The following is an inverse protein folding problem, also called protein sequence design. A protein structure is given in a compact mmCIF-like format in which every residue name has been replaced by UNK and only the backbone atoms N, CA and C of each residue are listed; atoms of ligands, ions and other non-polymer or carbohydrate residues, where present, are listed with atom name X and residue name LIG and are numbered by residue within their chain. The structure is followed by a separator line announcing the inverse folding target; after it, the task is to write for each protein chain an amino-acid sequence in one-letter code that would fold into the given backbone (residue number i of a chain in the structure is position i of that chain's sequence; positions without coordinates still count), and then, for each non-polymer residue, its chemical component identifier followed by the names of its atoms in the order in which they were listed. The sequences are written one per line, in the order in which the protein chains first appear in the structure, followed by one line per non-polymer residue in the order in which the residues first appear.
data_IF_455264397101
#
_entry.id   IF_455264397101
#
_cell.length_a   1.000
_cell.length_b   1.000
_cell.length_c   1.000
_cell.angle_alpha   90.00
_cell.angle_beta   90.00
_cell.angle_gamma   90.00
#
_symmetry.space_group_name_H-M   'P 1'
#
loop_
_entity.id
_entity.type
_entity.pdbx_description
1 polymer ?
#
# COMPACT_ATOMS: atom_id res chain seq x y z
N UNK A 1 -98.24 17.43 -4.24
CA UNK A 1 -97.06 18.00 -5.55
C UNK A 1 -96.00 18.00 -5.30
N UNK A 2 -94.84 17.02 -5.11
CA UNK A 2 -93.33 17.59 -4.50
C UNK A 2 -93.00 16.52 -6.04
N UNK A 3 -92.53 17.28 -6.73
CA UNK A 3 -91.10 16.81 -7.83
C UNK A 3 -90.10 16.38 -7.67
N UNK A 4 -89.19 15.17 -8.05
CA UNK A 4 -88.27 14.82 -7.69
C UNK A 4 -87.16 16.00 -8.59
N UNK A 5 -86.08 16.25 -8.10
CA UNK A 5 -84.71 15.31 -9.16
C UNK A 5 -83.55 15.54 -8.72
N UNK A 6 -82.94 14.44 -9.27
CA UNK A 6 -81.52 14.08 -9.92
C UNK A 6 -80.37 14.20 -8.62
N UNK A 7 -79.74 12.76 -8.21
CA UNK A 7 -78.16 12.34 -8.14
C UNK A 7 -77.56 12.96 -9.13
N UNK A 8 -76.45 13.75 -8.54
CA UNK A 8 -75.18 14.22 -9.45
C UNK A 8 -74.12 13.73 -8.35
N UNK A 9 -73.44 12.61 -9.00
CA UNK A 9 -72.18 11.37 -8.69
C UNK A 9 -70.74 12.94 -8.56
N UNK A 10 -70.43 13.28 -7.34
CA UNK A 10 -69.09 14.22 -7.83
C UNK A 10 -67.97 13.07 -7.04
N UNK A 11 -67.22 12.31 -7.96
CA UNK A 11 -66.36 12.10 -7.83
C UNK A 11 -64.97 13.01 -7.00
N UNK A 12 -64.94 12.77 -5.72
CA UNK A 12 -63.60 13.73 -5.03
C UNK A 12 -61.91 12.35 -5.65
N UNK A 13 -61.75 13.34 -6.89
CA UNK A 13 -60.04 13.20 -6.87
C UNK A 13 -59.17 13.37 -5.34
N UNK A 14 -58.97 12.25 -4.58
CA UNK A 14 -57.86 12.23 -3.74
C UNK A 14 -56.33 12.09 -4.69
N UNK A 15 -55.50 13.25 -4.70
CA UNK A 15 -54.14 12.69 -5.32
C UNK A 15 -53.62 12.19 -3.90
N UNK A 16 -53.29 10.59 -4.05
CA UNK A 16 -52.23 10.21 -3.32
C UNK A 16 -50.80 10.60 -3.56
N UNK A 17 -50.27 11.61 -3.20
CA UNK A 17 -48.87 12.01 -2.93
C UNK A 17 -47.83 11.06 -2.43
N UNK A 18 -47.97 9.93 -3.24
CA UNK A 18 -46.16 8.90 -2.48
C UNK A 18 -45.62 9.91 -2.28
N UNK A 19 -45.34 10.71 -0.88
CA UNK A 19 -44.53 11.01 -0.65
C UNK A 19 -42.92 9.93 -0.76
N UNK A 20 -42.56 10.01 -1.51
CA UNK A 20 -41.04 9.47 -1.84
C UNK A 20 -40.60 9.94 -0.15
N UNK A 21 -39.93 8.86 0.67
CA UNK A 21 -39.54 9.59 1.58
C UNK A 21 -37.99 9.54 1.37
N UNK A 22 -37.45 10.34 0.76
CA UNK A 22 -36.04 10.44 0.68
C UNK A 22 -35.25 10.56 2.13
N UNK A 23 -34.65 9.30 2.45
CA UNK A 23 -33.66 8.80 3.77
C UNK A 23 -32.30 9.98 3.44
N UNK A 24 -32.54 10.87 4.02
CA UNK A 24 -31.97 11.43 4.07
C UNK A 24 -30.72 11.33 5.28
N UNK A 25 -29.81 11.10 4.18
CA UNK A 25 -28.77 10.55 4.82
C UNK A 25 -27.75 11.51 5.32
N UNK A 26 -27.20 11.31 6.68
CA UNK A 26 -26.78 12.46 7.17
C UNK A 26 -25.74 13.31 6.18
N UNK A 27 -25.74 14.66 5.92
CA UNK A 27 -25.08 15.49 5.49
C UNK A 27 -23.58 15.46 6.42
N UNK A 28 -22.25 15.66 5.93
CA UNK A 28 -21.40 15.36 6.42
C UNK A 28 -21.27 16.89 6.57
N UNK A 29 -20.53 17.21 7.88
CA UNK A 29 -20.50 18.78 8.21
C UNK A 29 -19.93 19.55 7.30
N UNK A 30 -20.52 20.98 6.82
CA UNK A 30 -20.39 21.64 6.40
C UNK A 30 -18.76 22.52 5.61
N UNK A 31 -17.81 21.94 6.47
CA UNK A 31 -16.35 22.23 6.32
C UNK A 31 -16.12 22.05 5.23
N UNK A 32 -16.00 20.48 4.81
CA UNK A 32 -15.60 19.70 3.76
C UNK A 32 -16.53 19.92 2.67
N UNK A 33 -17.41 20.68 2.23
CA UNK A 33 -17.98 20.97 1.04
C UNK A 33 -17.38 22.33 -0.17
N UNK A 34 -16.53 22.38 0.65
CA UNK A 34 -15.98 23.42 -0.64
C UNK A 34 -14.29 22.96 -1.40
N UNK A 35 -13.84 22.05 -1.02
CA UNK A 35 -12.61 21.28 -1.45
C UNK A 35 -13.38 20.58 -2.85
N UNK A 36 -13.74 19.79 -2.38
CA UNK A 36 -14.30 18.67 -3.17
C UNK A 36 -14.92 18.89 -4.58
N UNK A 37 -15.55 19.85 -4.55
CA UNK A 37 -16.09 20.92 -5.69
C UNK A 37 -15.59 20.65 -6.82
N UNK A 38 -13.93 21.04 -6.62
CA UNK A 38 -12.85 21.19 -7.33
C UNK A 38 -11.98 20.40 -7.01
N UNK A 39 -12.17 19.58 -6.28
CA UNK A 39 -10.65 18.55 -5.87
C UNK A 39 -11.21 17.23 -5.59
N UNK A 40 -12.50 17.02 -6.70
CA UNK A 40 -12.78 15.35 -6.07
C UNK A 40 -11.82 13.96 -7.01
N UNK A 41 -10.83 14.67 -8.07
CA UNK A 41 -10.12 13.68 -7.75
C UNK A 41 -9.13 13.21 -6.90
N UNK A 42 -9.07 13.58 -5.52
CA UNK A 42 -7.96 12.92 -4.43
C UNK A 42 -8.80 12.27 -3.90
N UNK A 43 -10.23 11.83 -3.97
CA UNK A 43 -11.33 10.86 -3.55
C UNK A 43 -11.91 9.62 -4.35
N UNK A 44 -11.57 9.94 -5.52
CA UNK A 44 -11.57 9.35 -6.64
C UNK A 44 -11.15 8.41 -7.22
N UNK A 45 -10.99 7.34 -7.18
CA UNK A 45 -10.25 6.27 -7.91
C UNK A 45 -9.98 4.81 -7.54
N UNK A 46 -9.14 3.82 -7.88
CA UNK A 46 -9.46 2.32 -7.93
C UNK A 46 -8.74 1.81 -5.88
N UNK A 47 -7.80 2.96 -5.92
CA UNK A 47 -7.33 2.32 -4.10
C UNK A 47 -7.41 4.07 -3.37
N UNK A 48 -8.69 3.97 -3.06
CA UNK A 48 -8.61 5.62 -2.16
C UNK A 48 -7.96 5.29 -0.72
N UNK A 49 -7.36 6.04 0.00
CA UNK A 49 -7.26 6.25 1.43
C UNK A 49 -7.78 6.68 2.30
N UNK A 50 -8.72 6.05 2.99
CA UNK A 50 -9.93 6.18 3.72
C UNK A 50 -9.62 7.60 4.51
N UNK A 51 -8.36 8.24 4.99
CA UNK A 51 -8.44 9.30 5.63
C UNK A 51 -8.67 10.40 4.58
N UNK A 52 -8.79 10.53 3.23
CA UNK A 52 -9.17 11.49 2.26
C UNK A 52 -10.52 11.22 2.22
N UNK A 53 -11.48 11.13 3.13
CA UNK A 53 -12.79 10.95 3.38
C UNK A 53 -12.95 11.31 4.74
N UNK A 54 -12.29 11.63 5.43
CA UNK A 54 -12.31 11.66 7.08
C UNK A 54 -12.28 13.12 6.91
N UNK A 55 -12.31 13.45 6.13
CA UNK A 55 -11.71 15.51 5.76
C UNK A 55 -10.50 16.20 5.73
N UNK A 56 -9.99 16.86 4.46
CA UNK A 56 -9.64 17.42 4.13
C UNK A 56 -8.18 18.36 5.20
N UNK A 57 -9.00 19.08 5.74
CA UNK A 57 -8.35 19.36 7.17
C UNK A 57 -7.60 18.46 7.97
N UNK A 58 -8.03 17.32 8.27
CA UNK A 58 -7.07 16.59 9.30
C UNK A 58 -5.92 16.91 9.16
N UNK A 59 -5.48 16.73 7.56
CA UNK A 59 -4.54 16.79 7.30
C UNK A 59 -3.41 17.67 6.82
N UNK A 60 -4.54 18.92 6.14
CA UNK A 60 -4.09 19.97 5.54
C UNK A 60 -4.95 21.79 6.62
N UNK A 61 -3.73 22.27 6.35
CA UNK A 61 -4.52 23.61 6.82
C UNK A 61 -4.62 24.48 5.23
N UNK A 62 -5.61 25.34 5.49
CA UNK A 62 -5.49 26.74 4.33
C UNK A 62 -5.14 27.97 4.92
N UNK A 63 -3.82 28.06 4.37
CA UNK A 63 -3.50 29.83 4.77
C UNK A 63 -3.38 30.63 3.85
N UNK A 64 -3.37 31.74 4.30
CA UNK A 64 -4.15 32.89 3.59
C UNK A 64 -2.68 34.00 3.13
N UNK A 65 -2.69 33.84 1.79
CA UNK A 65 -1.27 35.65 1.57
C UNK A 65 -2.02 36.48 0.87
N UNK A 66 -2.62 37.46 1.38
CA UNK A 66 -2.69 38.38 0.64
C UNK A 66 -4.80 37.78 0.41
N UNK A 67 -4.83 37.99 -1.39
CA UNK A 67 -5.47 37.93 -2.09
C UNK A 67 -5.42 35.70 -2.65
N UNK A 68 -4.12 35.53 -2.18
CA UNK A 68 -3.83 33.53 -2.92
C UNK A 68 -4.27 33.14 -1.33
N UNK A 69 -5.00 31.70 -2.09
CA UNK A 69 -4.43 30.83 -0.71
C UNK A 69 -4.22 29.63 -1.05
N UNK A 70 -3.14 29.23 0.03
CA UNK A 70 -2.34 27.98 -0.07
C UNK A 70 -2.50 27.19 1.08
N UNK A 71 -2.94 25.64 0.13
CA UNK A 71 -3.02 24.48 1.48
C UNK A 71 -1.35 23.96 1.94
N UNK A 72 -2.01 23.48 2.63
CA UNK A 72 -0.36 23.34 3.52
C UNK A 72 -0.67 22.09 4.39
N UNK A 73 0.92 21.24 4.77
CA UNK A 73 0.60 20.59 5.59
C UNK A 73 0.85 20.82 7.18
N UNK A 74 -0.11 20.39 8.16
CA UNK A 74 -0.22 20.60 9.65
C UNK A 74 0.69 20.76 9.90
N UNK A 75 1.75 19.30 9.71
CA UNK A 75 2.69 18.67 9.88
C UNK A 75 3.82 18.13 8.86
N UNK A 76 4.99 17.65 8.96
CA UNK A 76 5.89 16.90 8.36
C UNK A 76 5.41 15.37 8.06
N UNK A 77 5.85 15.30 7.10
CA UNK A 77 4.87 14.02 6.55
C UNK A 77 4.81 12.96 7.75
N UNK A 78 5.76 12.37 7.66
CA UNK A 78 6.16 10.98 8.55
C UNK A 78 5.18 11.49 10.29
N UNK A 79 5.11 12.51 10.88
CA UNK A 79 4.75 13.47 11.99
C UNK A 79 3.13 13.53 11.37
N UNK A 80 2.59 13.53 10.43
CA UNK A 80 1.31 13.44 9.89
C UNK A 80 0.64 11.91 10.09
N UNK A 81 1.10 11.13 9.90
CA UNK A 81 0.92 10.18 8.88
C UNK A 81 0.50 8.85 10.41
N UNK A 82 2.17 9.40 11.22
CA UNK A 82 1.92 8.78 12.91
C UNK A 82 0.65 9.43 13.64
N UNK A 83 -0.26 10.34 13.30
CA UNK A 83 -1.30 10.79 14.23
C UNK A 83 -2.49 9.57 13.82
N UNK A 84 -2.45 8.94 12.95
CA UNK A 84 -3.18 7.49 12.94
C UNK A 84 -2.62 6.69 13.06
N UNK A 85 -0.57 6.07 11.99
CA UNK A 85 -0.43 5.07 11.81
C UNK A 85 1.01 4.69 12.91
N UNK A 86 0.25 3.64 13.99
CA UNK A 86 1.29 3.85 14.80
C UNK A 86 2.52 3.28 13.96
N UNK A 87 3.61 4.03 14.32
CA UNK A 87 4.99 3.77 14.03
C UNK A 87 5.60 2.29 14.45
N UNK A 88 5.79 1.30 13.81
CA UNK A 88 6.55 0.22 13.63
C UNK A 88 8.18 -0.11 14.26
N UNK A 89 8.92 -0.68 15.07
CA UNK A 89 10.18 -0.65 15.39
C UNK A 89 10.94 -1.61 14.99
N UNK A 90 11.71 -1.29 13.90
CA UNK A 90 12.62 -2.49 13.52
C UNK A 90 13.97 -2.38 14.53
N UNK A 91 14.93 -3.81 14.21
CA UNK A 91 16.48 -3.66 14.71
C UNK A 91 16.97 -2.94 13.60
N UNK A 92 16.42 -3.09 12.26
CA UNK A 92 16.94 -2.27 10.91
C UNK A 92 16.39 -1.85 10.69
N UNK A 93 16.33 -0.78 9.95
CA UNK A 93 15.51 0.41 9.54
C UNK A 93 15.72 1.15 8.17
N UNK A 94 15.20 1.14 7.10
CA UNK A 94 14.98 1.22 6.10
C UNK A 94 15.13 2.76 5.75
N UNK A 95 15.95 3.57 5.64
CA UNK A 95 16.29 4.79 5.93
C UNK A 95 15.22 5.85 5.28
N UNK A 96 14.35 5.59 4.26
CA UNK A 96 13.29 6.69 3.83
C UNK A 96 12.39 6.07 5.32
N UNK A 97 12.04 5.37 5.25
CA UNK A 97 10.81 4.79 6.62
C UNK A 97 11.41 5.58 8.26
N UNK A 98 12.24 5.12 8.24
CA UNK A 98 13.40 5.78 9.57
C UNK A 98 13.26 7.63 9.54
N UNK A 99 13.23 8.30 8.64
CA UNK A 99 13.35 9.55 8.05
C UNK A 99 11.77 9.82 8.01
N UNK A 100 11.20 9.02 7.90
CA UNK A 100 9.34 9.68 7.77
C UNK A 100 8.91 9.88 6.45
N UNK A 101 9.50 9.45 5.49
CA UNK A 101 9.39 10.25 4.37
C UNK A 101 8.46 9.18 3.79
N UNK A 102 7.14 8.96 4.50
CA UNK A 102 6.04 7.96 3.85
C UNK A 102 5.73 8.43 2.29
N UNK A 103 5.56 9.59 1.73
CA UNK A 103 4.98 10.06 0.80
C UNK A 103 5.98 9.74 -0.49
N UNK A 104 7.09 9.34 -0.27
CA UNK A 104 8.28 8.93 -1.36
C UNK A 104 7.50 7.92 -1.83
N UNK A 105 7.32 6.64 -1.17
CA UNK A 105 6.57 5.68 -1.88
C UNK A 105 5.00 5.54 -1.58
N UNK A 106 4.16 5.95 -0.97
CA UNK A 106 2.95 5.88 -0.38
C UNK A 106 2.14 7.32 -1.34
N UNK A 107 1.30 7.60 -1.70
CA UNK A 107 0.29 8.53 -2.00
C UNK A 107 -0.46 8.59 -1.16
N UNK A 108 -0.64 9.86 -0.20
CA UNK A 108 -1.61 9.98 1.03
C UNK A 108 -3.06 10.15 0.59
N UNK A 109 -3.33 9.96 -0.63
CA UNK A 109 -5.07 10.46 -0.98
C UNK A 109 -5.82 8.80 -1.94
N UNK A 110 -4.74 9.16 -3.05
CA UNK A 110 -5.42 7.68 -3.76
C UNK A 110 -3.71 7.32 -4.50
N UNK A 111 -4.29 5.62 -4.76
CA UNK A 111 -3.69 5.06 -6.22
C UNK A 111 -4.36 4.31 -7.16
N UNK A 112 -3.64 3.82 -7.87
CA UNK A 112 -3.95 2.87 -8.95
C UNK A 112 -3.51 1.50 -8.20
N UNK A 113 -2.01 1.71 -7.53
CA UNK A 113 -1.73 0.45 -6.81
C UNK A 113 -1.93 0.10 -5.65
N UNK A 114 -2.14 -1.41 -5.04
CA UNK A 114 -2.35 -1.54 -3.94
C UNK A 114 -1.33 -0.75 -2.72
N UNK A 115 -1.60 -0.56 -1.52
CA UNK A 115 -1.64 0.07 0.07
C UNK A 115 -1.01 1.25 -0.77
N UNK A 116 -1.30 1.87 -1.76
CA UNK A 116 -1.11 3.49 -2.05
C UNK A 116 0.08 3.40 -2.50
N UNK A 117 0.89 2.39 -3.42
CA UNK A 117 1.74 2.55 -3.65
C UNK A 117 1.67 3.83 -4.67
N UNK A 118 3.21 4.24 -4.96
CA UNK A 118 2.73 5.63 -6.23
C UNK A 118 3.00 5.02 -7.45
N UNK A 119 3.66 3.81 -7.58
CA UNK A 119 4.22 3.36 -8.43
C UNK A 119 4.26 1.59 -8.80
N UNK A 120 4.20 0.58 -9.44
CA UNK A 120 4.22 -0.68 -9.13
C UNK A 120 5.65 -0.46 -8.09
N UNK A 121 5.76 -2.04 -7.38
CA UNK A 121 6.67 -2.17 -6.72
C UNK A 121 8.46 -2.60 -7.11
N UNK A 122 8.37 -2.35 -7.69
CA UNK A 122 10.13 -2.89 -8.78
C UNK A 122 10.20 -1.48 -9.32
N UNK A 123 9.14 -0.81 -9.58
CA UNK A 123 9.78 0.64 -10.08
C UNK A 123 10.09 1.71 -9.02
N UNK A 124 9.27 1.43 -7.91
CA UNK A 124 9.39 2.41 -7.30
C UNK A 124 10.88 2.32 -6.34
N UNK A 125 11.19 0.69 -6.18
CA UNK A 125 12.45 0.33 -5.52
C UNK A 125 13.42 0.72 -6.81
N UNK A 126 13.65 1.11 -7.64
CA UNK A 126 14.54 1.43 -8.86
C UNK A 126 14.49 3.00 -8.82
N UNK A 127 14.11 3.60 -8.30
CA UNK A 127 14.03 5.39 -8.49
C UNK A 127 14.96 5.70 -7.50
N UNK A 128 15.41 4.99 -6.64
CA UNK A 128 17.08 5.62 -5.63
C UNK A 128 17.71 3.80 -5.65
N UNK A 129 17.42 2.56 -6.11
CA UNK A 129 18.50 1.54 -6.40
C UNK A 129 18.85 1.27 -7.31
N UNK A 130 19.69 1.81 -7.51
CA UNK A 130 20.60 2.46 -9.06
C UNK A 130 20.86 0.58 -9.42
N UNK A 131 20.59 0.34 -10.66
CA UNK A 131 21.46 -0.49 -11.87
C UNK A 131 22.88 -0.58 -12.40
N UNK A 132 24.08 -1.46 -11.83
CA UNK A 132 24.91 -0.90 -12.20
C UNK A 132 26.14 -1.95 -11.71
N UNK A 133 27.51 -2.00 -11.90
CA UNK A 133 28.92 -2.25 -11.26
C UNK A 133 29.31 -1.13 -10.25
N UNK A 134 29.92 -1.33 -9.48
CA UNK A 134 30.95 -0.75 -8.83
C UNK A 134 31.55 0.56 -8.91
N UNK A 135 31.16 1.23 -9.91
CA UNK A 135 31.83 2.38 -10.07
C UNK A 135 31.13 3.82 -9.64
N UNK A 136 30.05 3.40 -9.15
CA UNK A 136 29.03 4.22 -8.92
C UNK A 136 29.49 5.11 -7.45
N UNK A 137 29.64 6.40 -7.66
CA UNK A 137 30.08 6.84 -6.24
C UNK A 137 29.24 7.74 -4.95
N UNK A 138 28.25 6.12 -5.08
CA UNK A 138 27.78 6.25 -3.70
C UNK A 138 28.07 5.58 -2.71
N UNK A 139 28.94 5.65 -1.81
CA UNK A 139 29.15 4.80 -0.35
C UNK A 139 28.26 4.43 0.59
N UNK A 140 26.98 5.11 0.01
CA UNK A 140 25.66 4.77 1.08
C UNK A 140 24.31 4.39 0.69
N UNK A 141 24.18 3.31 -1.05
CA UNK A 141 23.22 3.14 -1.43
C UNK A 141 23.85 1.76 -2.24
N UNK A 142 22.92 0.56 -2.16
CA UNK A 142 23.61 -0.36 -2.64
C UNK A 142 22.95 -0.54 -4.01
N UNK A 143 23.76 -1.48 -5.06
CA UNK A 143 23.86 -1.28 -6.58
C UNK A 143 23.12 -2.83 -6.27
N UNK A 144 22.04 -2.96 -7.20
CA UNK A 144 21.15 -3.55 -8.04
C UNK A 144 22.22 -4.19 -9.10
N UNK A 145 22.53 -5.81 -9.16
CA UNK A 145 22.86 -6.44 -10.46
C UNK A 145 21.28 -6.98 -11.10
N UNK A 146 21.08 -6.36 -11.97
CA UNK A 146 19.54 -6.75 -13.03
C UNK A 146 20.16 -7.11 -14.50
N UNK A 147 19.15 -7.53 -15.14
CA UNK A 147 19.29 -8.04 -16.50
C UNK A 147 18.64 -6.57 -16.92
N UNK A 148 18.64 -6.12 -18.30
CA UNK A 148 18.36 -5.38 -19.20
C UNK A 148 17.06 -4.75 -19.50
N UNK A 149 16.13 -5.99 -18.52
CA UNK A 149 14.79 -5.58 -18.54
C UNK A 149 14.36 -5.70 -17.06
N UNK A 150 15.17 -5.70 -16.02
CA UNK A 150 15.14 -5.97 -15.09
C UNK A 150 13.94 -6.95 -14.35
N UNK A 151 13.98 -8.28 -14.95
CA UNK A 151 13.24 -9.26 -14.68
C UNK A 151 14.49 -10.42 -14.38
N UNK A 152 15.37 -10.23 -14.17
CA UNK A 152 16.41 -11.16 -13.46
C UNK A 152 17.57 -10.44 -12.61
N UNK A 153 18.14 -11.10 -12.00
CA UNK A 153 19.29 -10.55 -11.31
C UNK A 153 18.98 -10.75 -9.31
N UNK A 154 20.11 -10.48 -8.67
CA UNK A 154 20.32 -10.06 -7.45
C UNK A 154 19.64 -10.84 -6.26
N UNK A 155 20.54 -11.43 -5.33
CA UNK A 155 21.59 -11.67 -4.99
C UNK A 155 22.47 -12.40 -6.96
N UNK A 156 21.67 -13.61 -7.83
CA UNK A 156 22.14 -13.99 -8.61
C UNK A 156 21.55 -13.74 -9.68
N UNK A 157 22.72 -14.06 -10.89
CA UNK A 157 22.57 -12.76 -12.31
C UNK A 157 21.40 -13.44 -12.64
N UNK A 158 20.51 -15.21 -13.14
CA UNK A 158 19.97 -15.75 -13.73
C UNK A 158 18.37 -15.74 -12.68
N UNK A 159 18.44 -15.30 -11.41
CA UNK A 159 17.28 -15.11 -10.81
C UNK A 159 16.17 -14.56 -10.81
N UNK A 160 14.94 -15.01 -11.32
CA UNK A 160 13.65 -14.03 -11.50
C UNK A 160 13.38 -13.00 -10.28
N UNK A 161 13.27 -11.85 -10.68
CA UNK A 161 12.66 -10.92 -9.55
C UNK A 161 11.48 -10.05 -10.40
N UNK A 162 11.01 -10.20 -11.63
CA UNK A 162 10.06 -9.59 -11.87
C UNK A 162 9.60 -10.86 -12.97
N UNK A 163 7.93 -10.51 -13.49
CA UNK A 163 7.25 -11.73 -14.75
C UNK A 163 7.27 -13.29 -14.14
N UNK A 164 7.58 -13.73 -12.51
CA UNK A 164 7.47 -14.67 -12.29
C UNK A 164 6.52 -14.83 -10.87
N UNK A 165 5.36 -16.09 -10.75
CA UNK A 165 4.91 -16.11 -9.31
C UNK A 165 5.47 -16.48 -7.95
N UNK A 166 5.75 -15.36 -7.12
CA UNK A 166 6.07 -15.68 -5.87
C UNK A 166 5.69 -17.35 -5.49
N UNK A 167 6.69 -18.39 -4.93
CA UNK A 167 6.28 -19.71 -4.80
C UNK A 167 5.35 -19.40 -3.21
N UNK A 168 5.88 -18.51 -2.41
CA UNK A 168 5.18 -18.76 -0.86
C UNK A 168 4.20 -18.05 -1.03
N UNK A 169 3.86 -16.34 -1.76
CA UNK A 169 2.85 -15.71 -1.50
C UNK A 169 2.02 -16.24 -2.71
N UNK A 170 2.03 -16.54 -4.04
CA UNK A 170 1.21 -16.79 -5.19
C UNK A 170 1.31 -15.21 -5.80
N UNK A 171 1.69 -14.24 -5.70
CA UNK A 171 1.82 -12.99 -6.24
C UNK A 171 2.69 -12.73 -6.72
N UNK A 172 2.65 -11.74 -7.77
CA UNK A 172 4.11 -11.76 -8.58
C UNK A 172 5.22 -11.40 -8.31
N UNK A 173 6.39 -11.87 -9.18
CA UNK A 173 7.80 -11.45 -8.33
C UNK A 173 8.06 -10.11 -7.81
N UNK A 174 8.33 -9.45 -7.09
CA UNK A 174 8.52 -8.15 -6.30
C UNK A 174 9.87 -8.16 -5.91
N UNK A 175 10.82 -6.96 -5.73
CA UNK A 175 11.61 -6.98 -4.90
C UNK A 175 11.13 -7.14 -3.08
N UNK A 176 9.79 -6.73 -3.27
CA UNK A 176 9.18 -7.02 -1.97
C UNK A 176 8.89 -8.33 -1.70
N UNK A 177 9.22 -10.03 -2.78
CA UNK A 177 9.00 -11.21 -1.84
C UNK A 177 10.54 -11.25 -1.07
N UNK A 178 11.41 -11.12 -1.14
CA UNK A 178 12.55 -11.19 -0.48
C UNK A 178 13.19 -10.32 0.42
N UNK A 179 12.30 -8.84 0.68
CA UNK A 179 12.62 -7.91 1.31
C UNK A 179 11.68 -6.85 2.04
N UNK A 180 12.11 -6.52 3.13
CA UNK A 180 11.03 -5.94 3.75
C UNK A 180 11.40 -4.05 3.45
N UNK A 181 10.33 -3.39 3.36
CA UNK A 181 10.62 -1.69 2.53
C UNK A 181 10.37 -1.05 3.51
N UNK A 182 10.26 -1.41 4.95
CA UNK A 182 10.42 -0.16 6.07
C UNK A 182 11.57 -0.64 6.96
N UNK A 183 11.77 -1.96 7.31
CA UNK A 183 12.85 -2.59 8.26
C UNK A 183 12.43 -4.22 8.83
N UNK A 184 13.42 -4.74 9.14
CA UNK A 184 13.46 -5.54 9.47
C UNK A 184 14.67 -6.04 10.88
N UNK A 185 14.60 -7.80 10.76
CA UNK A 185 16.07 -7.90 11.91
C UNK A 185 17.14 -8.49 10.85
N UNK A 186 16.72 -8.62 9.87
CA UNK A 186 18.18 -9.36 8.94
C UNK A 186 18.26 -8.02 8.31
N UNK A 187 19.92 -8.51 8.14
CA UNK A 187 20.80 -7.38 6.73
C UNK A 187 20.20 -7.69 5.67
N UNK A 188 20.51 -5.97 5.21
CA UNK A 188 19.62 -5.89 3.50
C UNK A 188 18.58 -5.72 3.91
N UNK A 189 17.84 -6.06 4.94
CA UNK A 189 16.42 -6.23 5.49
C UNK A 189 15.38 -7.09 4.52
N UNK A 190 16.47 -8.40 4.52
CA UNK A 190 15.67 -9.83 4.15
C UNK A 190 14.42 -10.06 5.20
N UNK A 191 13.24 -10.99 4.44
CA UNK A 191 12.10 -11.57 5.27
C UNK A 191 12.43 -12.38 6.12
N UNK A 192 13.58 -13.20 6.40
CA UNK A 192 13.77 -14.48 6.88
C UNK A 192 14.95 -14.58 7.28
N UNK A 193 15.18 -15.28 8.20
CA UNK A 193 16.53 -15.50 8.82
C UNK A 193 16.41 -15.55 10.49
N UNK A 194 15.54 -16.39 11.01
CA UNK A 194 15.01 -16.34 12.55
C UNK A 194 15.21 -17.94 13.13
N UNK A 195 15.62 -18.90 12.41
CA UNK A 195 15.70 -20.00 12.90
C UNK A 195 16.22 -20.96 11.95
N UNK A 196 17.80 -20.27 11.81
CA UNK A 196 19.12 -21.28 12.10
C UNK A 196 19.95 -21.68 12.27
N UNK A 197 20.27 -22.91 12.66
CA UNK A 197 21.69 -23.20 13.58
C UNK A 197 22.66 -22.91 13.20
N UNK A 198 23.56 -22.95 14.25
CA UNK A 198 25.49 -22.50 14.00
C UNK A 198 25.94 -23.41 12.67
N UNK A 199 25.44 -24.40 12.76
CA UNK A 199 25.81 -25.56 11.68
C UNK A 199 26.20 -24.88 10.60
N UNK A 200 25.02 -24.08 10.00
CA UNK A 200 24.93 -23.58 8.83
C UNK A 200 26.19 -21.93 8.47
N UNK A 201 27.14 -22.37 9.51
CA UNK A 201 28.03 -21.19 9.67
C UNK A 201 28.88 -21.24 8.36
N UNK A 202 29.07 -22.10 7.50
CA UNK A 202 30.35 -22.34 6.33
C UNK A 202 29.71 -21.49 5.05
N UNK A 203 29.92 -20.29 5.61
CA UNK A 203 30.15 -19.00 4.40
C UNK A 203 29.12 -18.94 3.39
N UNK A 204 28.78 -17.62 3.77
CA UNK A 204 27.40 -17.16 3.07
C UNK A 204 25.88 -17.49 3.18
N UNK A 205 25.80 -17.16 4.59
CA UNK A 205 24.69 -17.70 4.98
C UNK A 205 23.24 -17.37 5.17
N UNK A 206 23.22 -15.76 5.55
CA UNK A 206 21.81 -14.99 4.81
C UNK A 206 21.13 -15.04 4.18
N UNK A 207 21.23 -15.66 2.90
CA UNK A 207 20.62 -15.89 1.60
C UNK A 207 20.18 -17.17 1.51
N UNK A 208 20.52 -18.28 2.10
CA UNK A 208 20.73 -19.80 1.81
C UNK A 208 19.01 -20.44 1.88
N UNK A 209 18.82 -19.90 3.46
CA UNK A 209 17.45 -20.63 3.55
C UNK A 209 16.08 -20.12 3.57
N UNK A 210 15.92 -18.55 3.11
CA UNK A 210 15.25 -17.91 2.12
C UNK A 210 14.96 -18.55 1.05
N UNK A 211 15.98 -18.45 0.28
CA UNK A 211 16.56 -19.12 -1.28
C UNK A 211 15.81 -20.58 -1.45
N UNK A 212 16.43 -21.09 -0.29
CA UNK A 212 15.49 -22.93 -0.33
C UNK A 212 14.48 -23.04 -0.04
N UNK A 213 13.85 -22.14 0.79
CA UNK A 213 12.51 -22.57 1.01
C UNK A 213 11.49 -22.31 -0.89
N UNK A 214 11.86 -21.19 -1.11
CA UNK A 214 11.27 -20.64 -2.82
C UNK A 214 11.28 -21.79 -3.32
N UNK A 215 12.60 -22.04 -3.41
CA UNK A 215 13.23 -23.75 -4.24
C UNK A 215 12.32 -24.93 -3.97
N UNK A 216 12.18 -25.51 -2.89
CA UNK A 216 11.86 -26.43 -2.56
C UNK A 216 10.43 -26.43 -2.69
N UNK A 217 9.22 -25.07 -2.66
CA UNK A 217 8.04 -25.13 -2.57
C UNK A 217 7.94 -25.24 -4.06
N UNK A 218 8.79 -24.85 -4.77
CA UNK A 218 8.69 -24.69 -6.11
C UNK A 218 8.45 -26.12 -7.23
N UNK A 219 9.55 -26.87 -6.15
CA UNK A 219 9.66 -28.00 -6.74
C UNK A 219 8.69 -29.57 -6.02
N UNK A 220 8.04 -29.05 -5.14
CA UNK A 220 7.11 -29.69 -4.53
C UNK A 220 7.74 -30.98 -3.29
N UNK A 221 8.89 -30.14 -3.06
CA UNK A 221 9.74 -30.75 -2.07
C UNK A 221 9.59 -30.16 -0.45
N UNK A 222 8.88 -28.85 -0.50
CA UNK A 222 8.74 -28.81 0.81
C UNK A 222 8.17 -29.51 2.12
N UNK A 223 7.17 -30.56 1.61
CA UNK A 223 6.21 -31.93 2.22
C UNK A 223 7.70 -32.92 2.94
N UNK A 224 9.29 -32.50 2.48
CA UNK A 224 10.02 -34.02 2.56
C UNK A 224 11.07 -33.60 3.59
N UNK A 225 10.80 -31.87 3.87
CA UNK A 225 12.01 -31.77 5.02
C UNK A 225 11.43 -32.05 6.39
N UNK A 226 10.02 -32.45 6.55
CA UNK A 226 9.69 -32.20 8.04
C UNK A 226 9.37 -33.87 8.52
N UNK A 227 9.98 -34.75 7.70
CA UNK A 227 10.06 -36.23 8.20
C UNK A 227 11.11 -36.63 8.74
N UNK A 228 12.51 -36.10 8.24
CA UNK A 228 13.45 -36.65 9.49
C UNK A 228 13.85 -36.33 10.72
N UNK A 229 13.34 -35.67 11.29
CA UNK A 229 12.96 -35.67 13.23
C UNK A 229 11.96 -36.22 13.67
N UNK A 230 11.29 -37.38 13.20
CA UNK A 230 10.79 -38.51 13.90
C UNK A 230 11.67 -39.34 13.90
N UNK A 231 12.68 -40.09 13.55
CA UNK A 231 13.50 -41.25 14.14
C UNK A 231 14.40 -40.48 14.63
N UNK A 232 14.78 -40.22 16.05
CA UNK A 232 15.92 -40.75 16.98
C UNK A 232 15.17 -40.22 18.29
N UNK A 233 14.29 -41.63 18.85
CA UNK A 233 14.51 -42.10 19.70
C UNK A 233 14.65 -43.44 19.83
#
# INVERSE_FOLDING_TARGET
MIFLPRLSTCFIFVPLFAGCVCLALPRPPEAQANCLRCHAEYVLGKHVHSAARMGCENCHVVEQQGETSRVVLKKADGGLCQQCHAPQRFERVHLPYGLGMCTRCHDPHKSENPKLLRRSVNELCLECHLRGSDDAPTHDLPVIDLSIDNSMGHPYQRHPVSGYRDPIRGEEMSCLSCHLAHGGAMANLLKMGSEIPEDALNRNSETKDMCHMCHLRLWGLDGSVVDKKKKRQ
#
